data_IF_726833041728
#
_entry.id   IF_726833041728
#
_cell.length_a   1.000
_cell.length_b   1.000
_cell.length_c   1.000
_cell.angle_alpha   90.00
_cell.angle_beta   90.00
_cell.angle_gamma   90.00
#
_symmetry.space_group_name_H-M   'P 1'
#
loop_
_entity.id
_entity.type
_entity.pdbx_description
1 polymer ?
#
# COMPACT_ATOMS: atom_id res chain seq x y z
N UNK A 1 48.44 -18.82 17.55
CA UNK A 1 48.12 -17.97 16.27
C UNK A 1 46.99 -18.77 14.95
N UNK A 2 46.12 -18.01 15.07
CA UNK A 2 45.19 -18.29 13.71
C UNK A 2 45.58 -17.60 12.21
N UNK A 3 46.09 -18.88 11.57
CA UNK A 3 46.23 -17.93 10.12
C UNK A 3 45.84 -17.08 9.57
N UNK A 4 46.26 -15.85 9.11
CA UNK A 4 45.67 -14.69 8.60
C UNK A 4 44.56 -15.26 7.31
N UNK A 5 44.43 -16.39 6.32
CA UNK A 5 43.65 -16.99 5.60
C UNK A 5 42.32 -17.16 6.07
N UNK A 6 42.44 -17.51 7.80
CA UNK A 6 41.43 -18.04 8.00
C UNK A 6 40.71 -17.27 8.68
N UNK A 7 41.26 -16.22 9.14
CA UNK A 7 40.35 -14.53 9.72
C UNK A 7 40.01 -13.72 8.61
N UNK A 8 40.12 -14.20 7.69
CA UNK A 8 40.01 -12.94 6.36
C UNK A 8 38.38 -13.96 5.81
N UNK A 9 38.47 -15.54 5.75
CA UNK A 9 37.52 -16.17 5.34
C UNK A 9 36.21 -15.87 6.38
N UNK A 10 36.47 -15.96 7.55
CA UNK A 10 36.02 -16.15 8.45
C UNK A 10 34.84 -14.29 8.27
N UNK A 11 35.96 -13.46 8.31
CA UNK A 11 35.13 -12.21 8.04
C UNK A 11 34.30 -11.76 6.84
N UNK A 12 34.86 -12.68 5.80
CA UNK A 12 34.29 -12.52 4.56
C UNK A 12 32.71 -13.36 4.86
N UNK A 13 32.83 -14.55 5.38
CA UNK A 13 31.51 -15.00 5.71
C UNK A 13 30.43 -14.24 6.37
N UNK A 14 30.96 -13.75 7.28
CA UNK A 14 30.03 -12.76 8.17
C UNK A 14 29.44 -11.74 7.35
N UNK A 15 30.56 -11.28 6.83
CA UNK A 15 29.83 -10.11 6.22
C UNK A 15 28.74 -10.23 4.73
N UNK A 16 28.79 -11.47 4.14
CA UNK A 16 27.92 -12.19 3.47
C UNK A 16 26.77 -12.52 4.24
N UNK A 17 26.51 -12.83 5.67
CA UNK A 17 25.59 -13.41 6.06
C UNK A 17 25.01 -12.15 6.39
N UNK A 18 25.65 -10.88 6.91
CA UNK A 18 24.75 -9.50 6.82
C UNK A 18 24.35 -8.96 6.29
N UNK A 19 24.83 -8.98 4.38
CA UNK A 19 24.16 -8.37 3.47
C UNK A 19 23.34 -9.44 3.36
N UNK A 20 23.20 -10.70 3.46
CA UNK A 20 21.75 -11.30 3.32
C UNK A 20 20.57 -11.03 3.90
N UNK A 21 20.48 -10.85 5.00
CA UNK A 21 19.78 -10.55 6.02
C UNK A 21 18.52 -8.77 6.19
N UNK A 22 19.66 -8.37 5.12
CA UNK A 22 19.11 -7.00 4.78
C UNK A 22 17.90 -7.07 3.13
N UNK A 23 17.60 -8.20 2.74
CA UNK A 23 16.80 -8.86 1.95
C UNK A 23 15.01 -8.68 2.74
N UNK A 24 14.89 -7.74 3.30
CA UNK A 24 13.46 -7.98 3.77
C UNK A 24 12.78 -6.90 2.87
N UNK A 25 11.23 -7.27 2.36
CA UNK A 25 10.54 -6.41 1.78
C UNK A 25 10.41 -5.17 2.64
N UNK A 26 11.11 -3.74 2.27
CA UNK A 26 10.51 -2.76 2.97
C UNK A 26 9.27 -2.46 3.06
N UNK A 27 8.50 -2.32 4.10
CA UNK A 27 7.36 -2.15 4.53
C UNK A 27 7.18 -0.22 4.63
N UNK A 28 6.31 0.07 4.03
CA UNK A 28 6.07 1.81 3.73
C UNK A 28 4.26 1.86 4.35
N UNK A 29 4.45 2.72 4.91
CA UNK A 29 3.35 3.74 5.11
C UNK A 29 2.99 4.90 3.92
N UNK A 30 1.57 4.24 3.54
CA UNK A 30 0.84 5.00 2.54
C UNK A 30 -0.57 5.61 3.07
N UNK A 31 -0.32 7.10 2.77
CA UNK A 31 -1.67 7.67 3.19
C UNK A 31 -2.25 8.31 2.14
N UNK A 32 -3.74 8.10 2.55
CA UNK A 32 -4.75 8.88 1.62
C UNK A 32 -5.03 9.60 2.25
N UNK A 33 -5.92 10.81 1.41
CA UNK A 33 -6.81 11.51 1.97
C UNK A 33 -8.55 11.48 1.15
N UNK A 34 -9.36 11.14 1.63
CA UNK A 34 -10.70 10.68 1.28
C UNK A 34 -11.45 11.74 1.71
N UNK A 35 -11.69 12.75 0.75
CA UNK A 35 -12.39 13.83 0.80
C UNK A 35 -14.26 13.36 0.20
N UNK A 36 -15.14 13.10 0.89
CA UNK A 36 -16.12 12.59 0.75
C UNK A 36 -17.54 13.40 0.71
N UNK A 37 -18.20 13.11 -1.02
CA UNK A 37 -18.91 14.32 -0.62
C UNK A 37 -20.02 14.19 -2.10
N UNK A 38 -21.00 14.62 -2.07
CA UNK A 38 -22.03 14.29 -3.00
C UNK A 38 -21.86 14.95 -4.23
N UNK A 39 -21.61 14.03 -5.91
CA UNK A 39 -21.13 14.67 -6.91
C UNK A 39 -22.71 13.75 -7.65
N UNK A 40 -22.96 14.62 -8.91
CA UNK A 40 -23.91 14.51 -9.81
C UNK A 40 -22.82 13.62 -11.02
N UNK A 41 -23.14 12.40 -11.12
CA UNK A 41 -22.77 11.39 -12.28
C UNK A 41 -24.09 11.06 -13.58
N UNK A 42 -23.44 11.28 -14.47
CA UNK A 42 -24.45 10.60 -15.42
C UNK A 42 -23.93 9.22 -15.87
N UNK A 43 -24.90 8.33 -16.01
CA UNK A 43 -24.34 6.97 -16.27
C UNK A 43 -25.87 6.65 -17.42
N UNK A 44 -25.34 5.94 -18.44
CA UNK A 44 -26.49 5.44 -18.73
C UNK A 44 -27.56 6.26 -19.20
N UNK A 45 -27.54 7.51 -19.89
CA UNK A 45 -28.83 8.38 -20.08
C UNK A 45 -28.88 9.02 -18.95
N UNK A 46 -28.69 8.41 -17.48
CA UNK A 46 -29.79 8.90 -16.20
C UNK A 46 -28.21 9.65 -15.21
N UNK A 47 -28.59 10.84 -14.87
CA UNK A 47 -28.30 11.85 -13.57
C UNK A 47 -27.98 11.18 -12.51
N UNK A 48 -27.82 11.01 -11.73
CA UNK A 48 -27.60 11.06 -10.29
C UNK A 48 -26.61 11.45 -9.62
N UNK A 49 -27.71 12.40 -8.33
CA UNK A 49 -26.62 12.53 -7.12
C UNK A 49 -26.37 11.45 -6.02
N UNK A 50 -25.05 11.22 -6.22
CA UNK A 50 -24.42 10.16 -5.45
C UNK A 50 -23.25 10.49 -4.62
N UNK A 51 -22.88 9.53 -3.46
CA UNK A 51 -21.51 9.81 -2.70
C UNK A 51 -20.63 8.88 -3.33
N UNK A 52 -19.47 9.97 -3.42
CA UNK A 52 -18.19 9.58 -3.86
C UNK A 52 -17.23 10.53 -3.07
N UNK A 53 -15.89 9.31 -3.08
CA UNK A 53 -14.72 9.98 -2.80
C UNK A 53 -13.78 10.83 -3.96
N UNK A 54 -13.37 12.07 -3.36
CA UNK A 54 -13.01 12.60 -4.19
C UNK A 54 -13.49 13.31 -5.02
N UNK A 55 -14.65 13.30 -5.13
CA UNK A 55 -15.01 13.67 -6.41
C UNK A 55 -15.38 12.84 -7.30
N UNK A 56 -15.20 11.14 -7.12
CA UNK A 56 -14.85 10.95 -8.85
C UNK A 56 -15.11 9.19 -8.37
N UNK A 57 -15.96 8.42 -9.23
CA UNK A 57 -16.37 7.87 -10.07
C UNK A 57 -16.35 7.19 -10.75
N UNK A 58 -15.78 5.49 -10.73
CA UNK A 58 -15.28 4.92 -9.17
C UNK A 58 -14.32 5.98 -8.62
N UNK A 59 -14.38 5.79 -6.97
CA UNK A 59 -13.30 6.39 -6.13
C UNK A 59 -12.02 5.85 -6.58
N UNK A 60 -11.04 6.29 -5.89
CA UNK A 60 -9.92 6.42 -6.13
C UNK A 60 -9.43 5.05 -5.84
N UNK A 61 -8.50 4.14 -6.42
CA UNK A 61 -8.08 3.11 -6.30
C UNK A 61 -7.09 2.88 -4.92
N UNK A 62 -6.85 2.45 -4.23
CA UNK A 62 -5.75 2.12 -3.06
C UNK A 62 -4.70 1.38 -3.64
N UNK A 63 -3.49 1.62 -3.55
CA UNK A 63 -2.76 0.46 -3.95
C UNK A 63 -1.84 0.05 -2.52
N UNK A 64 -1.77 -1.18 -2.61
CA UNK A 64 -0.37 -1.55 -0.80
C UNK A 64 -0.40 -2.84 -1.49
N UNK A 65 1.24 -3.18 -0.98
CA UNK A 65 1.96 -4.67 -0.52
C UNK A 65 1.87 -5.16 0.40
N UNK A 66 1.51 -6.25 0.60
CA UNK A 66 2.26 -6.58 1.67
C UNK A 66 3.16 -6.33 2.86
N UNK A 67 2.77 -6.00 3.87
CA UNK A 67 3.74 -5.19 4.90
C UNK A 67 3.36 -3.78 5.17
N UNK A 68 2.96 -3.28 3.80
CA UNK A 68 2.76 -2.04 4.04
C UNK A 68 1.69 -1.38 4.90
N UNK A 69 1.91 -0.55 5.28
CA UNK A 69 0.99 0.22 6.55
C UNK A 69 0.05 1.30 5.80
N UNK A 70 -1.51 1.14 5.45
CA UNK A 70 -2.34 2.15 5.43
C UNK A 70 -3.05 2.88 5.84
N UNK A 71 -2.95 3.86 5.54
CA UNK A 71 -3.23 5.29 6.66
C UNK A 71 -4.21 5.97 5.46
N UNK A 72 -6.03 6.11 5.95
CA UNK A 72 -6.91 6.48 5.36
C UNK A 72 -7.86 7.62 6.23
N UNK A 73 -6.82 8.95 6.18
CA UNK A 73 -7.70 10.26 6.41
C UNK A 73 -9.27 10.09 5.83
N UNK A 74 -10.28 10.06 6.58
CA UNK A 74 -11.71 10.38 5.64
C UNK A 74 -12.17 11.90 6.07
N UNK A 75 -12.17 12.51 5.42
CA UNK A 75 -13.48 13.87 5.45
C UNK A 75 -14.98 13.53 5.18
N UNK A 76 -15.70 13.83 5.75
CA UNK A 76 -17.26 13.71 5.52
C UNK A 76 -17.55 15.08 5.19
N UNK A 77 -18.00 15.39 3.86
CA UNK A 77 -18.66 16.65 3.69
C UNK A 77 -20.25 16.28 3.13
N UNK A 78 -20.12 14.99 2.96
CA UNK A 78 -22.06 14.73 2.48
C UNK A 78 -22.52 14.78 3.98
N UNK A 79 -24.28 14.97 3.78
CA UNK A 79 -25.17 15.21 4.85
C UNK A 79 -25.68 14.15 5.72
N UNK A 80 -24.65 12.89 5.01
CA UNK A 80 -25.13 11.33 5.73
C UNK A 80 -24.02 11.06 6.99
N UNK A 81 -24.44 10.36 7.94
CA UNK A 81 -23.54 9.46 8.56
C UNK A 81 -23.17 8.42 8.12
N UNK A 82 -21.92 8.08 8.18
CA UNK A 82 -21.24 6.91 7.31
C UNK A 82 -19.90 6.33 7.55
N UNK A 83 -19.67 5.20 7.06
CA UNK A 83 -18.30 3.96 7.69
C UNK A 83 -17.92 3.88 6.59
N UNK A 84 -16.76 3.69 6.45
CA UNK A 84 -15.90 2.83 4.85
C UNK A 84 -15.50 1.50 5.58
N UNK A 85 -16.01 0.57 4.73
CA UNK A 85 -15.45 -0.63 5.09
C UNK A 85 -14.61 -0.99 3.84
N UNK A 86 -13.22 -1.45 4.14
CA UNK A 86 -12.16 -2.47 3.08
C UNK A 86 -12.26 -3.50 3.10
N UNK A 87 -12.97 -4.05 1.13
CA UNK A 87 -12.80 -5.07 0.98
C UNK A 87 -11.20 -5.32 -0.15
N UNK A 88 -10.44 -6.65 0.40
CA UNK A 88 -9.43 -6.37 -0.04
C UNK A 88 -9.34 -7.26 -1.14
N UNK A 89 -9.06 -7.17 -2.34
CA UNK A 89 -8.38 -8.16 -3.42
C UNK A 89 -7.12 -8.22 -4.13
N UNK A 90 -7.12 -9.36 -3.14
CA UNK A 90 -5.64 -9.97 -2.93
C UNK A 90 -5.00 -10.55 -4.63
N UNK A 91 -4.86 -9.81 -5.96
CA UNK A 91 -4.20 -9.74 -6.90
C UNK A 91 -3.06 -10.40 -6.43
N UNK A 92 -2.68 -11.88 -6.67
CA UNK A 92 -1.33 -12.69 -6.62
C UNK A 92 -0.92 -12.17 -8.07
N UNK A 93 -0.12 -11.41 -7.91
CA UNK A 93 1.01 -11.11 -8.93
C UNK A 93 2.33 -12.68 -8.28
N UNK A 94 2.32 -13.27 -9.26
CA UNK A 94 3.89 -13.82 -8.94
C UNK A 94 5.30 -13.11 -8.86
N UNK A 95 5.77 -13.04 -7.90
CA UNK A 95 6.92 -12.27 -7.31
C UNK A 95 7.40 -12.50 -8.81
N UNK A 96 7.37 -10.94 -9.36
CA UNK A 96 7.98 -10.05 -10.11
C UNK A 96 9.51 -10.64 -9.65
N UNK A 97 10.29 -12.00 -10.64
CA UNK A 97 11.60 -12.17 -10.17
C UNK A 97 12.37 -10.91 -10.91
N UNK A 98 12.70 -10.24 -9.22
CA UNK A 98 14.16 -9.03 -9.34
C UNK A 98 15.16 -10.23 -9.37
#
# INVERSE_FOLDING_TARGET
MAPASSVLRFCLLVTALMTLCEMGAEAITRQYLFDVQTTSVTRLCSTKSIVTVNGQYPGPTLFAREGDHVEVTVVNHSPYNMSIHWYVYASRFPPCLI
#
